data_IF_271704024031
#
_entry.id   IF_271704024031
#
_cell.length_a   1.000
_cell.length_b   1.000
_cell.length_c   1.000
_cell.angle_alpha   90.00
_cell.angle_beta   90.00
_cell.angle_gamma   90.00
#
_symmetry.space_group_name_H-M   'P 1'
#
loop_
_entity.id
_entity.type
_entity.pdbx_description
1 polymer ?
#
# COMPACT_ATOMS: atom_id res chain seq x y z
N UNK A 1 14.99 -46.30 -11.99
CA UNK A 1 13.62 -45.90 -10.77
C UNK A 1 13.78 -45.13 -9.97
N UNK A 2 15.10 -44.31 -9.61
CA UNK A 2 14.79 -43.03 -8.61
C UNK A 2 15.14 -41.84 -9.60
N UNK A 3 15.75 -41.32 -10.83
CA UNK A 3 15.50 -40.19 -11.42
C UNK A 3 14.36 -39.93 -12.01
N UNK A 4 13.24 -40.58 -11.90
CA UNK A 4 11.69 -40.51 -12.57
C UNK A 4 11.19 -39.60 -11.29
N UNK A 5 11.35 -40.07 -10.21
CA UNK A 5 10.41 -39.59 -8.91
C UNK A 5 10.61 -37.72 -8.58
N UNK A 6 11.75 -38.04 -8.74
CA UNK A 6 12.29 -36.40 -8.81
C UNK A 6 11.57 -35.66 -9.68
N UNK A 7 11.45 -35.45 -11.04
CA UNK A 7 11.12 -34.74 -11.97
C UNK A 7 9.92 -34.68 -11.57
N UNK A 8 8.56 -35.22 -11.36
CA UNK A 8 7.62 -35.39 -10.81
C UNK A 8 6.87 -34.83 -9.39
N UNK A 9 7.99 -34.78 -9.12
CA UNK A 9 8.24 -34.24 -7.29
C UNK A 9 8.16 -32.61 -7.77
N UNK A 10 9.05 -31.99 -8.57
CA UNK A 10 9.12 -30.79 -9.17
C UNK A 10 8.09 -29.95 -9.93
N UNK A 11 7.08 -30.95 -11.28
CA UNK A 11 6.02 -30.57 -11.43
C UNK A 11 4.94 -30.02 -10.92
N UNK A 12 4.94 -30.96 -9.53
CA UNK A 12 3.53 -30.57 -8.72
C UNK A 12 3.69 -29.97 -7.66
N UNK A 13 4.70 -29.32 -6.73
CA UNK A 13 4.85 -28.12 -5.77
C UNK A 13 4.87 -26.47 -6.90
N UNK A 14 5.11 -26.26 -8.02
CA UNK A 14 4.65 -25.31 -9.01
C UNK A 14 3.78 -24.68 -8.99
N UNK A 15 2.76 -25.35 -8.86
CA UNK A 15 0.71 -25.24 -9.29
C UNK A 15 0.70 -24.40 -7.68
N UNK A 16 1.72 -24.13 -6.86
CA UNK A 16 1.12 -23.33 -5.07
C UNK A 16 1.05 -21.78 -5.83
N UNK A 17 0.32 -21.87 -6.62
CA UNK A 17 -0.90 -20.72 -5.70
C UNK A 17 -0.23 -19.20 -5.60
N UNK A 18 0.27 -18.01 -6.45
CA UNK A 18 0.20 -16.93 -6.39
C UNK A 18 -1.12 -15.98 -7.10
N UNK A 19 -2.43 -17.00 -6.59
CA UNK A 19 -3.55 -15.87 -6.83
C UNK A 19 -3.76 -14.65 -5.94
N UNK A 20 -2.85 -13.70 -6.41
CA UNK A 20 -2.86 -12.39 -5.69
C UNK A 20 -4.50 -11.62 -5.61
N UNK A 21 -4.87 -12.53 -4.51
CA UNK A 21 -6.34 -12.05 -4.26
C UNK A 21 -6.61 -10.16 -4.54
N UNK A 22 -6.24 -9.85 -5.50
CA UNK A 22 -6.41 -8.17 -6.22
C UNK A 22 -8.04 -8.19 -5.47
N UNK A 23 -8.13 -7.25 -4.34
CA UNK A 23 -9.49 -7.46 -3.38
C UNK A 23 -10.10 -6.42 -4.30
N UNK A 24 -11.32 -7.01 -4.92
CA UNK A 24 -12.27 -6.12 -5.68
C UNK A 24 -13.58 -5.63 -5.05
N UNK A 25 -13.03 -5.10 -3.72
CA UNK A 25 -14.06 -3.98 -3.55
C UNK A 25 -13.40 -2.91 -3.85
N UNK A 26 -14.82 -1.86 -4.63
CA UNK A 26 -14.04 -0.87 -5.12
C UNK A 26 -13.78 0.62 -4.08
N UNK A 27 -14.73 0.20 -2.71
CA UNK A 27 -13.91 1.22 -2.14
C UNK A 27 -12.94 0.73 -1.37
N UNK A 28 -11.89 -0.53 -1.46
CA UNK A 28 -10.85 -0.33 -0.87
C UNK A 28 -9.75 -0.38 -1.76
N UNK A 29 -9.80 -0.21 -3.09
CA UNK A 29 -9.12 0.28 -4.02
C UNK A 29 -9.43 2.09 -3.97
N UNK A 30 -10.15 2.76 -3.75
CA UNK A 30 -10.09 4.02 -3.34
C UNK A 30 -9.55 4.43 -2.66
N UNK A 31 -9.91 3.64 -1.21
CA UNK A 31 -9.51 4.03 0.06
C UNK A 31 -7.65 3.88 -0.55
N UNK A 32 -7.33 2.48 -0.78
CA UNK A 32 -5.54 2.81 -1.44
C UNK A 32 -4.95 3.70 -2.03
N UNK A 33 -5.95 4.20 -2.96
CA UNK A 33 -5.02 5.25 -3.41
C UNK A 33 -5.48 6.44 -3.18
N UNK A 34 -6.73 7.00 -1.99
CA UNK A 34 -5.99 8.26 -0.88
C UNK A 34 -5.19 8.58 0.17
N UNK A 35 -4.95 6.94 0.56
CA UNK A 35 -3.72 6.87 1.22
C UNK A 35 -2.20 6.64 0.56
N UNK A 36 -2.49 6.23 -0.55
CA UNK A 36 -1.08 6.75 -1.09
C UNK A 36 -0.53 7.95 -1.62
N UNK A 37 -1.91 8.61 -1.81
CA UNK A 37 -1.78 10.39 -2.08
C UNK A 37 -1.36 10.84 -0.91
N UNK A 38 -1.79 10.21 0.10
CA UNK A 38 -1.88 11.05 1.40
C UNK A 38 0.26 11.15 2.16
N UNK A 39 0.61 9.69 1.46
CA UNK A 39 1.76 9.28 2.01
C UNK A 39 2.70 10.11 0.78
N UNK A 40 2.27 10.22 -0.25
CA UNK A 40 2.92 11.22 -1.15
C UNK A 40 3.39 12.28 -0.67
N UNK A 41 2.28 12.89 -0.12
CA UNK A 41 1.99 14.54 0.35
C UNK A 41 2.86 14.41 1.43
N UNK A 42 3.19 13.59 2.80
CA UNK A 42 3.81 13.55 3.90
C UNK A 42 5.37 13.34 3.56
N UNK A 43 5.37 12.78 2.58
CA UNK A 43 6.73 12.95 2.01
C UNK A 43 7.71 14.22 1.46
N UNK A 44 6.74 15.10 1.18
CA UNK A 44 7.14 16.32 0.14
C UNK A 44 7.36 17.22 1.62
N UNK A 45 6.48 17.45 2.86
CA UNK A 45 6.17 17.91 3.96
C UNK A 45 7.42 17.53 5.03
N UNK A 46 7.96 16.35 4.60
CA UNK A 46 8.76 15.86 5.36
C UNK A 46 9.99 16.45 5.65
N UNK A 47 10.66 16.86 6.83
CA UNK A 47 11.94 17.89 6.78
C UNK A 47 12.52 17.05 7.91
N UNK A 48 14.27 17.14 7.47
CA UNK A 48 14.77 16.42 8.66
C UNK A 48 15.53 17.51 9.33
N UNK A 49 15.59 17.11 10.95
CA UNK A 49 15.87 17.75 12.15
C UNK A 49 17.34 17.13 12.00
N UNK A 50 17.92 18.17 12.12
CA UNK A 50 19.74 18.17 11.80
C UNK A 50 19.86 17.70 13.51
N UNK A 51 18.99 18.81 14.29
CA UNK A 51 19.06 18.33 16.02
C UNK A 51 19.28 16.82 16.62
N UNK A 52 18.24 16.12 15.51
CA UNK A 52 17.90 15.17 16.27
C UNK A 52 18.20 13.56 15.00
N UNK A 53 18.29 14.52 14.27
CA UNK A 53 18.97 12.92 12.75
C UNK A 53 17.72 12.37 12.79
N UNK A 54 16.87 13.38 12.87
CA UNK A 54 15.06 12.43 12.47
C UNK A 54 14.55 13.16 11.73
N UNK A 55 14.07 12.77 10.85
CA UNK A 55 12.93 13.01 9.71
C UNK A 55 11.38 13.27 10.29
N UNK A 56 11.04 14.48 10.51
CA UNK A 56 9.69 14.62 10.94
C UNK A 56 8.96 15.21 9.88
N UNK A 57 7.16 15.10 9.87
CA UNK A 57 6.62 15.71 8.92
C UNK A 57 6.20 17.02 9.42
N UNK A 58 6.18 18.10 8.90
CA UNK A 58 5.70 19.36 9.80
C UNK A 58 4.13 19.17 9.72
N UNK A 59 4.45 20.43 10.85
CA UNK A 59 2.43 19.83 11.62
C UNK A 59 1.50 20.94 10.69
N UNK A 60 2.57 21.75 9.43
CA UNK A 60 0.97 22.60 8.79
C UNK A 60 1.26 21.48 7.64
N UNK A 61 2.18 20.66 7.46
CA UNK A 61 2.00 19.81 6.25
C UNK A 61 1.15 18.63 6.71
N UNK A 62 1.44 18.18 7.75
CA UNK A 62 0.65 17.06 8.29
C UNK A 62 -1.26 17.27 8.07
N UNK A 63 -1.40 19.06 8.61
CA UNK A 63 -2.62 19.28 8.15
C UNK A 63 -3.08 19.45 6.99
N UNK A 64 -2.59 19.76 5.91
CA UNK A 64 -2.68 19.86 4.63
C UNK A 64 -3.11 18.10 4.20
N UNK A 65 -2.04 17.27 4.34
CA UNK A 65 -2.25 15.99 3.66
C UNK A 65 -3.06 15.27 4.73
N UNK A 66 -3.37 15.44 5.82
CA UNK A 66 -5.22 15.09 6.13
C UNK A 66 -6.66 15.66 5.25
N UNK A 67 -6.30 16.81 5.45
CA UNK A 67 -7.42 17.66 4.61
C UNK A 67 -7.55 17.46 3.28
N UNK A 68 -6.42 16.94 2.38
CA UNK A 68 -6.24 16.18 0.67
C UNK A 68 -6.71 15.04 1.38
N UNK A 69 -6.15 14.02 2.15
CA UNK A 69 -6.95 12.67 2.00
C UNK A 69 -8.41 12.52 2.59
N UNK A 70 -8.95 13.51 3.80
CA UNK A 70 -10.10 13.75 3.96
C UNK A 70 -11.13 14.29 2.46
N UNK A 71 -10.67 14.82 1.88
CA UNK A 71 -11.60 15.46 1.17
C UNK A 71 -11.85 14.16 -0.10
N UNK A 72 -10.18 13.26 -0.47
CA UNK A 72 -10.63 12.27 -1.31
C UNK A 72 -11.77 11.06 -1.01
N UNK A 73 -11.54 10.74 0.46
CA UNK A 73 -11.96 10.09 0.72
C UNK A 73 -14.07 10.14 0.88
N UNK A 74 -14.19 11.24 0.50
CA UNK A 74 -15.85 12.05 0.63
C UNK A 74 -15.92 11.40 -0.81
N UNK A 75 -15.56 11.19 -2.07
CA UNK A 75 -15.71 10.57 -3.09
C UNK A 75 -15.73 9.40 -3.24
N UNK A 76 -14.86 8.63 -2.02
CA UNK A 76 -14.71 7.03 -2.09
C UNK A 76 -16.23 5.99 -1.91
N UNK A 77 -16.27 5.14 -2.70
CA UNK A 77 -17.76 4.43 -2.70
C UNK A 77 -17.71 4.36 -1.10
N UNK A 78 -18.86 4.15 -0.03
CA UNK A 78 -19.10 3.67 0.81
C UNK A 78 -19.46 2.53 1.31
N UNK A 79 -18.83 1.52 1.41
CA UNK A 79 -18.87 0.08 1.33
C UNK A 79 -20.66 -0.16 1.55
N UNK A 80 -21.60 -0.47 0.89
CA UNK A 80 -22.85 -1.13 1.76
C UNK A 80 -22.87 -2.01 2.72
#
# INVERSE_FOLDING_TARGET
>A
MRLIMTVVFLAIFSLTTLAMAANTNPAARCMDRCEKEKEGCFGMHTKSDTRSGAAYVTPDGHKECWRAYHECKKYCPKGR
#
